data_IF_958267149302
#
_entry.id   IF_958267149302
#
_cell.length_a   1.000
_cell.length_b   1.000
_cell.length_c   1.000
_cell.angle_alpha   90.00
_cell.angle_beta   90.00
_cell.angle_gamma   90.00
#
_symmetry.space_group_name_H-M   'P 1'
#
loop_
_entity.id
_entity.type
_entity.pdbx_description
1 polymer ?
#
# COMPACT_ATOMS: atom_id res chain seq x y z
N UNK A 1 17.61 7.12 4.96
CA UNK A 1 16.55 7.44 3.46
C UNK A 1 17.47 7.18 2.50
N UNK A 2 17.84 6.06 2.18
CA UNK A 2 18.44 6.42 0.59
C UNK A 2 18.02 4.86 -0.81
N UNK A 3 17.42 5.46 -1.31
CA UNK A 3 17.30 4.97 -2.52
C UNK A 3 16.73 3.43 -2.43
N UNK A 4 15.60 3.09 -2.89
CA UNK A 4 15.02 1.83 -3.70
C UNK A 4 13.40 1.97 -4.20
N UNK A 5 13.45 1.31 -5.28
CA UNK A 5 12.47 1.40 -6.22
C UNK A 5 12.38 3.18 -7.11
N UNK A 6 13.22 2.33 -7.79
CA UNK A 6 12.82 2.81 -9.19
C UNK A 6 12.90 2.04 -10.10
N UNK A 7 11.56 1.74 -10.82
CA UNK A 7 11.54 1.50 -12.28
C UNK A 7 9.78 0.73 -12.46
N UNK A 8 9.72 1.87 -13.78
CA UNK A 8 8.34 1.66 -14.38
C UNK A 8 7.62 2.63 -14.38
N UNK A 9 6.58 3.24 -14.75
CA UNK A 9 6.04 3.37 -15.33
C UNK A 9 6.00 4.61 -16.76
N UNK A 10 6.09 5.33 -17.81
CA UNK A 10 6.51 5.85 -18.88
C UNK A 10 5.07 7.38 -18.69
N UNK A 11 3.86 7.33 -17.66
CA UNK A 11 3.03 8.19 -17.94
C UNK A 11 3.54 9.49 -16.62
N UNK A 12 3.17 8.49 -15.22
CA UNK A 12 3.45 8.74 -14.03
C UNK A 12 5.05 8.69 -14.00
N UNK A 13 6.05 7.84 -14.78
CA UNK A 13 7.03 8.19 -14.73
C UNK A 13 7.73 10.20 -15.55
N UNK A 14 6.82 10.47 -16.58
CA UNK A 14 7.15 11.52 -17.53
C UNK A 14 6.11 12.54 -16.46
N UNK A 15 5.36 12.43 -15.85
CA UNK A 15 4.94 13.53 -15.08
C UNK A 15 5.96 13.56 -13.70
N UNK A 16 6.41 12.78 -12.98
CA UNK A 16 7.20 12.43 -12.08
C UNK A 16 8.66 13.36 -12.79
N UNK A 17 9.11 12.82 -14.02
CA UNK A 17 10.41 12.91 -14.83
C UNK A 17 10.08 14.65 -14.88
N UNK A 18 8.97 15.15 -15.40
CA UNK A 18 8.81 16.56 -15.55
C UNK A 18 9.26 17.18 -14.17
N UNK A 19 7.92 17.02 -12.97
CA UNK A 19 8.26 17.64 -11.97
C UNK A 19 9.83 17.62 -11.61
N UNK A 20 10.44 16.07 -11.67
CA UNK A 20 12.01 16.48 -11.29
C UNK A 20 12.92 17.28 -12.02
N UNK A 21 12.70 16.84 -13.23
CA UNK A 21 13.36 17.47 -14.71
C UNK A 21 13.55 19.32 -14.40
N UNK A 22 12.11 19.75 -13.89
CA UNK A 22 11.78 20.84 -13.85
C UNK A 22 12.23 21.49 -12.12
N UNK A 23 12.26 20.93 -10.83
CA UNK A 23 12.41 20.93 -10.15
C UNK A 23 14.00 20.92 -9.89
N UNK A 24 15.05 20.21 -10.23
CA UNK A 24 16.37 20.06 -10.95
C UNK A 24 16.33 21.10 -11.33
N UNK A 25 15.81 21.82 -12.97
CA UNK A 25 16.21 22.91 -13.28
C UNK A 25 16.23 24.40 -11.95
N UNK A 26 15.33 24.13 -11.79
CA UNK A 26 14.90 24.88 -10.33
C UNK A 26 16.45 25.00 -9.33
N UNK A 27 16.22 24.13 -8.70
CA UNK A 27 17.47 23.83 -7.81
C UNK A 27 18.81 23.91 -8.42
N UNK A 28 19.31 23.57 -9.56
CA UNK A 28 20.56 23.98 -10.15
C UNK A 28 20.63 25.84 -10.28
N UNK A 29 19.61 26.18 -11.18
CA UNK A 29 19.61 27.81 -11.27
C UNK A 29 20.29 28.55 -9.87
N UNK A 30 19.64 28.31 -9.00
CA UNK A 30 19.17 28.42 -7.18
C UNK A 30 20.46 27.94 -7.17
N UNK A 31 21.46 26.88 -7.26
CA UNK A 31 22.76 26.63 -6.66
C UNK A 31 23.37 27.35 -7.16
N UNK A 32 23.14 27.49 -8.28
CA UNK A 32 24.66 28.35 -9.11
C UNK A 32 24.53 29.65 -9.00
N UNK A 33 23.26 30.84 -8.48
CA UNK A 33 23.62 31.85 -8.64
C UNK A 33 23.79 31.89 -6.77
N UNK A 34 23.44 30.94 -5.90
CA UNK A 34 24.11 31.10 -4.78
C UNK A 34 25.65 30.89 -4.28
N UNK A 35 26.36 29.98 -4.97
CA UNK A 35 27.45 29.67 -5.43
C UNK A 35 28.31 30.82 -5.95
N UNK A 36 28.16 31.58 -6.94
CA UNK A 36 28.19 33.10 -7.38
C UNK A 36 28.36 34.02 -6.43
N UNK A 37 26.86 34.44 -5.41
CA UNK A 37 26.69 35.57 -4.81
C UNK A 37 27.07 35.71 -3.53
N UNK A 38 28.11 34.03 -2.66
CA UNK A 38 28.90 34.05 -1.86
C UNK A 38 29.71 32.37 -1.74
N UNK A 39 31.04 33.09 -1.77
CA UNK A 39 31.52 31.49 -2.41
C UNK A 39 32.17 31.21 -0.51
N UNK A 40 32.04 32.21 0.41
CA UNK A 40 32.46 31.76 1.75
C UNK A 40 30.70 31.78 3.05
N UNK A 41 30.00 31.91 1.96
CA UNK A 41 28.79 31.55 2.63
C UNK A 41 28.04 30.15 3.11
N UNK A 42 29.15 29.27 2.48
CA UNK A 42 28.77 27.90 3.51
C UNK A 42 29.03 28.06 4.69
N UNK A 43 29.19 28.56 5.66
CA UNK A 43 29.01 28.95 6.80
C UNK A 43 27.61 29.17 7.44
N UNK A 44 26.74 30.48 6.52
CA UNK A 44 25.36 30.45 6.80
C UNK A 44 24.54 29.87 6.06
N UNK A 45 24.60 28.53 5.88
CA UNK A 45 23.82 27.51 5.87
C UNK A 45 22.72 27.61 6.13
N UNK A 46 21.50 28.24 7.20
CA UNK A 46 20.73 28.62 8.15
C UNK A 46 20.03 29.92 7.18
N UNK A 47 19.45 29.25 6.51
CA UNK A 47 17.36 29.80 6.65
C UNK A 47 16.32 29.48 6.15
N UNK A 48 16.99 28.61 5.30
CA UNK A 48 15.46 27.87 4.32
C UNK A 48 15.72 26.77 4.56
N UNK A 49 14.89 26.00 4.97
CA UNK A 49 14.66 24.52 4.93
C UNK A 49 14.51 24.16 3.31
N UNK A 50 14.95 23.00 2.74
CA UNK A 50 14.18 22.40 1.68
C UNK A 50 13.28 22.40 1.51
N UNK A 51 12.06 23.35 0.71
CA UNK A 51 10.67 22.87 0.89
C UNK A 51 10.57 21.54 -0.30
N UNK A 52 9.61 20.87 0.42
CA UNK A 52 8.90 19.61 0.15
C UNK A 52 8.15 19.59 -1.20
N UNK A 53 8.01 19.27 -2.15
CA UNK A 53 7.23 19.26 -3.56
C UNK A 53 6.14 19.04 -3.00
N UNK A 54 5.18 18.60 -1.94
CA UNK A 54 4.02 18.65 -1.83
C UNK A 54 3.48 19.75 -1.08
N UNK A 55 4.36 20.69 -0.44
CA UNK A 55 4.46 22.01 0.26
C UNK A 55 4.61 23.22 -0.91
N UNK A 56 4.89 23.14 -1.87
CA UNK A 56 4.75 24.06 -2.77
C UNK A 56 4.26 25.08 -3.00
N UNK A 57 4.27 26.65 -2.83
CA UNK A 57 3.48 27.21 -2.99
C UNK A 57 3.87 28.30 -4.61
N UNK A 58 3.32 29.09 -4.64
CA UNK A 58 3.28 29.98 -6.42
C UNK A 58 4.31 30.66 -5.72
N UNK A 59 4.83 30.92 -4.17
CA UNK A 59 5.80 31.92 -4.10
C UNK A 59 7.30 30.86 -3.90
N UNK A 60 7.38 29.78 -4.01
CA UNK A 60 8.77 29.19 -4.01
C UNK A 60 8.97 28.81 -4.93
N UNK A 61 8.34 29.27 -6.25
CA UNK A 61 8.76 28.75 -7.69
C UNK A 61 9.40 29.92 -8.68
N UNK A 62 10.47 29.51 -9.32
CA UNK A 62 10.70 30.40 -10.28
C UNK A 62 10.10 31.05 -11.15
N UNK A 63 9.66 32.24 -11.25
CA UNK A 63 8.46 32.55 -12.41
C UNK A 63 9.10 33.60 -13.41
N UNK A 64 9.37 32.93 -14.38
CA UNK A 64 10.34 33.76 -15.46
C UNK A 64 8.72 33.69 -16.95
N UNK A 65 8.48 34.99 -16.36
CA UNK A 65 7.32 35.31 -17.36
C UNK A 65 7.88 36.25 -18.75
N UNK A 66 7.90 35.87 -19.89
CA UNK A 66 8.75 36.77 -21.12
C UNK A 66 8.05 37.80 -20.98
N UNK A 67 6.58 37.99 -21.23
CA UNK A 67 5.95 39.53 -21.20
C UNK A 67 6.89 40.41 -19.94
N UNK A 68 7.16 39.98 -18.74
CA UNK A 68 7.91 40.58 -17.74
C UNK A 68 9.25 40.84 -17.67
N UNK A 69 9.91 40.17 -18.38
CA UNK A 69 11.31 39.97 -18.54
C UNK A 69 11.64 40.79 -19.74
N UNK A 70 11.01 40.68 -20.96
CA UNK A 70 11.21 41.78 -22.03
C UNK A 70 10.85 43.04 -21.95
N UNK A 71 9.89 43.36 -20.74
CA UNK A 71 9.63 44.88 -20.48
C UNK A 71 10.70 45.43 -19.81
N UNK A 72 11.46 44.42 -18.68
CA UNK A 72 12.61 44.65 -17.75
C UNK A 72 14.32 44.91 -18.68
N UNK A 73 14.20 44.41 -19.47
CA UNK A 73 15.07 44.46 -20.82
C UNK A 73 15.15 45.60 -21.40
N UNK A 74 13.84 46.00 -21.64
CA UNK A 74 13.51 47.16 -23.10
C UNK A 74 14.02 48.32 -21.55
N UNK A 75 13.63 48.26 -20.09
CA UNK A 75 13.38 49.46 -19.44
C UNK A 75 14.90 49.64 -18.65
N UNK A 76 15.71 48.68 -18.58
CA UNK A 76 16.48 48.41 -16.88
C UNK A 76 18.12 48.05 -17.98
N UNK A 77 17.76 47.69 -19.10
CA UNK A 77 18.90 46.61 -19.72
C UNK A 77 19.48 47.64 -20.82
N UNK A 78 18.79 48.39 -21.50
CA UNK A 78 19.20 49.21 -22.81
C UNK A 78 20.24 49.81 -23.03
N UNK A 79 21.17 50.15 -23.61
CA UNK A 79 21.67 51.02 -23.77
C UNK A 79 22.54 51.47 -25.03
N UNK A 80 22.23 52.73 -25.44
CA UNK A 80 22.70 53.27 -26.62
C UNK A 80 23.60 53.23 -26.62
N UNK A 81 24.49 52.45 -28.07
CA UNK A 81 25.96 52.25 -28.83
C UNK A 81 25.93 53.50 -29.03
N UNK A 82 26.81 54.23 -28.55
CA UNK A 82 27.30 55.62 -28.92
C UNK A 82 28.29 55.49 -29.92
N UNK A 83 29.44 54.47 -29.79
CA UNK A 83 30.28 54.48 -31.15
C UNK A 83 30.41 54.05 -31.99
N UNK A 84 29.05 53.19 -32.10
CA UNK A 84 29.14 52.12 -33.36
C UNK A 84 27.35 52.44 -34.03
N UNK A 85 27.27 52.58 -35.45
CA UNK A 85 25.59 52.91 -35.93
C UNK A 85 24.83 54.30 -35.61
N UNK A 86 25.89 54.92 -35.73
CA UNK A 86 24.87 56.53 -35.09
C UNK A 86 24.23 56.29 -34.28
N UNK A 87 24.34 55.81 -33.04
CA UNK A 87 23.26 55.76 -31.98
C UNK A 87 22.01 54.85 -31.80
N UNK A 88 22.38 54.17 -33.60
CA UNK A 88 20.89 53.25 -33.65
C UNK A 88 20.99 51.76 -33.53
N UNK A 89 22.42 51.09 -32.91
CA UNK A 89 23.02 50.12 -32.09
C UNK A 89 22.61 50.09 -31.19
N UNK A 90 21.80 49.34 -30.14
CA UNK A 90 21.45 48.63 -28.88
C UNK A 90 22.10 47.99 -28.32
N UNK A 91 22.91 48.17 -27.47
CA UNK A 91 24.22 47.36 -26.15
C UNK A 91 23.31 46.87 -25.00
N UNK A 92 23.24 45.78 -25.16
CA UNK A 92 22.32 45.08 -23.48
C UNK A 92 23.28 45.22 -22.50
N UNK A 93 22.71 46.09 -21.56
CA UNK A 93 23.57 46.03 -19.98
C UNK A 93 23.74 44.60 -19.34
N UNK A 94 24.42 43.34 -19.45
CA UNK A 94 24.99 42.29 -19.24
C UNK A 94 24.50 42.53 -17.66
N UNK A 95 25.24 43.31 -16.56
CA UNK A 95 25.71 43.61 -15.84
C UNK A 95 24.32 43.70 -14.90
N UNK A 96 23.43 44.43 -15.25
CA UNK A 96 22.08 44.95 -14.90
C UNK A 96 20.99 43.95 -15.09
N UNK A 97 21.36 43.29 -16.18
CA UNK A 97 20.01 41.51 -16.33
C UNK A 97 20.68 40.82 -15.10
N UNK A 98 21.93 40.53 -14.88
CA UNK A 98 23.05 39.61 -14.04
C UNK A 98 22.23 39.77 -12.63
N UNK A 99 22.07 41.19 -12.11
CA UNK A 99 21.95 41.64 -10.97
C UNK A 99 19.95 41.27 -10.96
N UNK A 100 19.33 41.78 -11.63
CA UNK A 100 17.87 41.29 -11.93
C UNK A 100 17.72 39.85 -11.52
N UNK A 101 18.38 39.30 -12.73
CA UNK A 101 18.32 37.54 -12.33
C UNK A 101 18.73 36.65 -10.72
N UNK A 102 19.33 37.44 -10.77
CA UNK A 102 19.94 37.16 -9.01
C UNK A 102 19.21 37.55 -8.09
N UNK A 103 18.44 38.49 -8.07
CA UNK A 103 17.23 38.92 -7.07
C UNK A 103 16.09 38.18 -7.34
N UNK A 104 15.41 37.67 -8.61
CA UNK A 104 14.70 36.75 -8.70
C UNK A 104 14.73 35.67 -8.47
N UNK A 105 16.01 34.95 -8.31
CA UNK A 105 16.48 33.75 -7.83
C UNK A 105 16.69 33.65 -6.19
N UNK A 106 17.04 34.65 -5.55
CA UNK A 106 17.24 35.44 -4.29
C UNK A 106 16.15 34.58 -3.66
N UNK A 107 15.11 35.61 -4.02
CA UNK A 107 13.42 34.82 -3.43
C UNK A 107 13.13 33.65 -3.06
N UNK A 108 13.21 32.21 -3.81
CA UNK A 108 12.97 30.79 -3.92
C UNK A 108 13.90 30.30 -2.96
N UNK A 109 13.13 29.20 -2.87
CA UNK A 109 13.86 28.20 -2.38
C UNK A 109 14.69 26.93 -2.69
N UNK A 110 15.46 26.64 -2.35
CA UNK A 110 15.53 24.73 -2.91
C UNK A 110 14.09 23.67 -2.41
N UNK A 111 14.11 22.93 -3.40
CA UNK A 111 13.08 21.68 -3.47
C UNK A 111 13.85 20.70 -2.73
N UNK A 112 12.93 20.28 -1.92
CA UNK A 112 13.27 18.77 -1.46
C UNK A 112 12.67 17.52 -2.68
N UNK A 113 13.11 17.39 -3.48
CA UNK A 113 12.89 16.23 -4.65
C UNK A 113 12.56 14.45 -3.67
N UNK A 114 13.64 14.29 -2.63
CA UNK A 114 13.67 13.05 -2.82
C UNK A 114 13.04 12.66 -1.22
N UNK A 115 11.96 13.33 -0.76
CA UNK A 115 10.75 12.93 -0.01
C UNK A 115 9.91 13.16 -0.84
N UNK A 116 9.39 13.22 -2.33
CA UNK A 116 8.54 13.06 -2.84
C UNK A 116 7.71 11.73 -2.78
N UNK A 117 6.27 11.95 -1.88
CA UNK A 117 5.43 10.51 -1.28
C UNK A 117 4.58 10.44 -2.73
N UNK A 118 4.22 9.55 -3.33
CA UNK A 118 3.68 9.15 -3.89
C UNK A 118 2.08 9.31 -3.79
N UNK A 119 1.40 10.25 -5.51
CA UNK A 119 0.41 10.79 -5.32
C UNK A 119 -1.51 10.14 -5.39
N UNK A 120 -1.46 8.79 -4.87
CA UNK A 120 -2.56 8.24 -5.58
C UNK A 120 -3.89 8.36 -4.88
N UNK A 121 -3.55 8.13 -3.21
CA UNK A 121 -4.28 8.39 -2.37
C UNK A 121 -4.80 9.35 -1.73
N UNK A 122 -3.96 10.68 -1.68
CA UNK A 122 -4.69 12.14 -1.07
C UNK A 122 -5.48 12.75 -1.17
N UNK A 123 -6.15 12.25 -2.51
CA UNK A 123 -7.37 13.08 -2.41
C UNK A 123 -8.61 12.29 -2.03
N UNK A 124 -8.38 10.70 -2.09
CA UNK A 124 -9.56 9.91 -1.62
C UNK A 124 -9.93 9.41 -0.41
N UNK A 125 -8.64 10.11 0.71
CA UNK A 125 -8.57 9.74 2.31
C UNK A 125 -9.42 11.26 2.96
N UNK A 126 -9.02 12.13 1.48
CA UNK A 126 -9.98 13.40 2.54
C UNK A 126 -11.52 13.65 2.20
N UNK A 127 -11.65 12.73 1.02
CA UNK A 127 -13.08 13.31 0.78
C UNK A 127 -13.78 11.47 0.01
N UNK A 128 -14.59 10.90 0.97
CA UNK A 128 -15.21 9.62 0.91
C UNK A 128 -15.74 9.87 -0.49
N UNK A 129 -16.42 10.52 -1.00
CA UNK A 129 -17.22 11.25 -2.49
C UNK A 129 -16.25 10.71 -3.67
N UNK A 130 -14.71 10.92 -3.32
CA UNK A 130 -13.77 11.01 -4.26
C UNK A 130 -13.37 9.48 -4.56
N UNK A 131 -13.78 8.35 -3.63
CA UNK A 131 -13.21 7.02 -3.33
C UNK A 131 -13.83 6.35 -4.88
N UNK A 132 -12.13 5.94 -5.48
CA UNK A 132 -12.86 5.13 -6.54
C UNK A 132 -13.34 4.02 -6.37
N UNK A 133 -13.21 3.34 -4.87
CA UNK A 133 -14.05 1.54 -4.93
C UNK A 133 -15.41 2.64 -4.74
N UNK A 134 -15.62 3.28 -3.78
CA UNK A 134 -17.10 3.89 -3.77
C UNK A 134 -17.99 3.74 -5.09
N UNK A 135 -17.06 4.70 -6.06
CA UNK A 135 -17.40 4.81 -7.69
C UNK A 135 -17.41 3.70 -8.68
N UNK A 136 -16.61 3.10 -8.39
CA UNK A 136 -16.73 1.56 -8.85
C UNK A 136 -17.88 0.64 -8.82
N UNK A 137 -18.17 0.36 -6.95
CA UNK A 137 -19.14 -0.56 -7.08
C UNK A 137 -21.11 0.29 -7.12
N UNK A 138 -20.92 1.25 -7.33
CA UNK A 138 -21.92 2.22 -8.06
C UNK A 138 -22.32 1.91 -9.49
N UNK A 139 -21.39 1.24 -10.53
CA UNK A 139 -21.35 1.08 -11.64
C UNK A 139 -21.12 -0.20 -12.21
N UNK A 140 -20.38 -0.95 -11.18
CA UNK A 140 -20.11 -2.59 -11.37
C UNK A 140 -20.45 -3.08 -10.14
N UNK A 141 -21.57 -4.17 -9.89
CA UNK A 141 -21.56 -5.21 -8.82
C UNK A 141 -20.64 -5.72 -8.64
N UNK A 142 -19.58 -5.77 -7.30
CA UNK A 142 -19.01 -6.46 -7.21
C UNK A 142 -19.57 -7.46 -6.30
N UNK A 143 -18.46 -8.90 -6.56
CA UNK A 143 -18.38 -9.67 -5.28
C UNK A 143 -17.07 -10.01 -4.91
N UNK A 144 -17.20 -10.82 -3.93
CA UNK A 144 -16.20 -11.83 -3.42
C UNK A 144 -15.57 -12.70 -4.07
N UNK A 145 -13.87 -12.54 -4.66
CA UNK A 145 -13.27 -14.24 -4.79
C UNK A 145 -13.76 -14.98 -3.81
N UNK A 146 -13.73 -16.39 -4.12
CA UNK A 146 -13.90 -17.36 -3.60
C UNK A 146 -12.17 -17.79 -2.71
N UNK A 147 -12.97 -18.43 -1.75
CA UNK A 147 -11.56 -18.96 -0.39
C UNK A 147 -10.59 -19.60 -1.85
N UNK A 148 -10.71 -20.24 -2.09
CA UNK A 148 -9.99 -21.29 -3.56
C UNK A 148 -9.00 -20.14 -4.22
N UNK A 149 -9.79 -19.52 -5.02
CA UNK A 149 -9.61 -18.31 -5.79
C UNK A 149 -8.29 -17.30 -5.12
N UNK A 150 -9.02 -16.40 -3.57
CA UNK A 150 -8.29 -15.79 -2.65
C UNK A 150 -6.86 -16.48 -2.33
N UNK A 151 -6.79 -17.88 -2.28
CA UNK A 151 -5.35 -18.95 -1.38
C UNK A 151 -4.47 -18.89 -2.42
N UNK A 152 -5.13 -18.91 -4.28
CA UNK A 152 -4.20 -19.40 -5.27
C UNK A 152 -3.62 -17.94 -5.57
N UNK A 153 -4.33 -16.83 -5.98
CA UNK A 153 -3.87 -15.40 -5.76
C UNK A 153 -3.13 -15.31 -4.94
N UNK A 154 -3.10 -15.55 -3.60
CA UNK A 154 -2.49 -15.23 -2.16
C UNK A 154 -0.13 -16.20 -2.72
N UNK A 155 -0.99 -17.21 -3.04
CA UNK A 155 0.77 -17.89 -3.72
C UNK A 155 1.12 -17.03 -4.49
N UNK A 156 0.87 -16.65 -5.54
CA UNK A 156 1.35 -15.95 -6.71
C UNK A 156 1.76 -14.80 -6.57
N UNK A 157 0.84 -14.15 -5.78
CA UNK A 157 0.98 -12.64 -4.86
C UNK A 157 2.49 -12.43 -4.24
N UNK A 158 2.43 -13.88 -3.13
CA UNK A 158 3.65 -13.62 -2.27
C UNK A 158 4.75 -13.95 -2.48
N UNK A 159 4.82 -14.63 -3.92
CA UNK A 159 6.10 -15.00 -4.55
C UNK A 159 7.16 -13.98 -5.41
N UNK A 160 5.84 -12.72 -5.84
CA UNK A 160 6.34 -11.42 -6.37
C UNK A 160 7.21 -10.86 -5.53
N UNK A 161 8.52 -9.94 -6.47
CA UNK A 161 9.21 -9.38 -5.81
C UNK A 161 8.17 -8.25 -5.45
N UNK A 162 9.10 -7.06 -4.27
CA UNK A 162 8.48 -6.15 -3.38
C UNK A 162 7.96 -5.48 -4.63
N UNK A 163 9.04 -4.77 -5.77
CA UNK A 163 8.68 -3.71 -6.17
C UNK A 163 7.61 -4.20 -7.80
N UNK A 164 7.60 -5.69 -7.71
CA UNK A 164 6.51 -6.07 -9.16
C UNK A 164 5.27 -5.76 -8.13
N UNK A 165 4.82 -6.14 -6.97
CA UNK A 165 3.82 -6.36 -6.09
C UNK A 165 3.00 -4.74 -6.25
N UNK A 166 4.48 -3.54 -5.65
CA UNK A 166 4.05 -2.73 -5.83
C UNK A 166 3.24 -1.85 -7.13
N UNK A 167 4.14 -2.13 -8.08
CA UNK A 167 3.51 -1.93 -9.25
C UNK A 167 2.12 -2.53 -9.92
N UNK A 168 2.22 -3.75 -9.51
CA UNK A 168 0.92 -4.26 -9.75
C UNK A 168 -0.39 -3.34 -9.08
N UNK A 169 0.09 -2.84 -8.24
CA UNK A 169 -1.11 -2.07 -7.04
C UNK A 169 -1.20 -0.59 -7.94
N UNK A 170 -0.08 -0.38 -8.31
CA UNK A 170 -0.41 1.23 -8.44
C UNK A 170 -0.91 1.18 -10.40
N UNK A 171 -0.74 0.18 -10.61
CA UNK A 171 -1.18 -0.42 -12.23
C UNK A 171 -3.17 -0.28 -12.13
N UNK A 172 -3.15 -1.07 -11.00
CA UNK A 172 -4.30 -1.38 -10.61
C UNK A 172 -5.52 0.23 -9.94
N UNK A 173 -4.45 1.01 -9.69
CA UNK A 173 -5.02 2.08 -9.26
C UNK A 173 -5.20 3.17 -10.62
N UNK A 174 -4.56 2.91 -11.39
CA UNK A 174 -4.57 3.55 -12.85
C UNK A 174 -6.20 3.07 -13.18
N UNK A 175 -6.70 1.78 -13.34
CA UNK A 175 -7.01 0.61 -13.84
C UNK A 175 -8.65 1.29 -13.17
N UNK A 176 -8.56 1.43 -12.08
CA UNK A 176 -9.56 2.08 -10.90
C UNK A 176 -9.92 3.50 -11.57
N UNK A 177 -9.19 4.28 -11.65
CA UNK A 177 -9.56 5.72 -12.31
C UNK A 177 -10.30 5.50 -13.48
N UNK A 178 -10.27 4.78 -14.46
CA UNK A 178 -11.01 4.71 -15.59
C UNK A 178 -12.28 3.83 -15.44
N UNK A 179 -12.50 2.70 -14.66
CA UNK A 179 -13.46 2.22 -14.32
C UNK A 179 -13.93 2.92 -13.64
N UNK A 180 -13.81 4.02 -12.12
CA UNK A 180 -14.54 5.05 -11.80
C UNK A 180 -15.53 5.98 -12.94
N UNK A 181 -14.64 6.10 -14.03
CA UNK A 181 -15.40 7.36 -14.73
C UNK A 181 -16.25 6.37 -15.95
N UNK A 182 -16.30 5.22 -16.32
CA UNK A 182 -16.43 4.72 -17.55
C UNK A 182 -17.72 3.81 -17.42
N UNK A 183 -18.45 3.68 -17.73
CA UNK A 183 -20.15 2.61 -17.40
C UNK A 183 -19.46 1.60 -18.45
N UNK A 184 -19.24 0.76 -18.26
CA UNK A 184 -18.87 -1.01 -18.54
C UNK A 184 -20.30 -1.20 -18.55
N UNK A 185 -21.08 -2.20 -19.94
CA UNK A 185 -22.13 -2.26 -19.76
C UNK A 185 -22.09 -4.10 -19.30
N UNK A 186 -21.25 -4.30 -18.36
CA UNK A 186 -21.11 -5.91 -18.26
C UNK A 186 -19.65 -5.85 -17.29
N UNK A 187 -20.33 -5.91 -15.90
CA UNK A 187 -18.95 -6.44 -14.96
C UNK A 187 -18.21 -8.09 -15.46
N UNK A 188 -19.24 -8.98 -16.78
CA UNK A 188 -18.71 -9.84 -17.00
C UNK A 188 -17.30 -10.10 -18.12
N UNK A 189 -16.78 -8.60 -18.43
CA UNK A 189 -15.38 -8.29 -19.02
C UNK A 189 -14.56 -8.70 -18.36
N UNK A 190 -13.25 -9.13 -18.34
CA UNK A 190 -12.06 -9.48 -17.87
C UNK A 190 -11.53 -7.95 -17.44
N UNK A 191 -10.17 -7.98 -16.76
CA UNK A 191 -9.46 -6.61 -16.61
C UNK A 191 -8.58 -6.78 -17.57
N UNK A 192 -7.96 -7.42 -17.92
CA UNK A 192 -7.35 -7.29 -19.37
C UNK A 192 -7.98 -7.21 -20.80
N UNK A 193 -9.03 -7.37 -20.99
CA UNK A 193 -10.10 -6.86 -22.45
C UNK A 193 -10.43 -5.46 -22.16
N UNK A 194 -10.63 -5.04 -20.72
CA UNK A 194 -11.31 -3.85 -20.52
C UNK A 194 -9.83 -2.67 -20.63
N UNK A 195 -8.77 -3.22 -20.54
CA UNK A 195 -7.27 -2.34 -20.27
C UNK A 195 -7.08 -2.27 -22.19
N UNK A 196 -7.37 -3.78 -22.89
CA UNK A 196 -6.92 -3.45 -23.82
C UNK A 196 -8.11 -2.45 -24.77
N UNK A 197 -9.13 -2.47 -24.06
CA UNK A 197 -9.90 -1.62 -25.00
C UNK A 197 -10.17 -0.41 -24.76
N UNK A 198 -9.95 -0.04 -23.83
CA UNK A 198 -10.71 1.22 -22.62
C UNK A 198 -9.40 2.42 -22.56
N UNK A 199 -8.20 1.31 -22.17
CA UNK A 199 -7.22 2.33 -21.68
C UNK A 199 -5.97 2.61 -22.92
N UNK A 200 -5.78 3.82 -22.91
CA UNK A 200 -4.90 4.29 -24.05
C UNK A 200 -3.72 3.84 -23.85
N UNK A 201 -2.68 3.64 -24.25
CA UNK A 201 -1.17 3.20 -23.69
C UNK A 201 -1.23 1.77 -22.83
N UNK A 202 -2.15 1.05 -23.09
CA UNK A 202 -2.02 -0.19 -22.37
C UNK A 202 -1.40 -0.99 -21.96
N UNK A 203 -0.02 -0.92 -22.82
CA UNK A 203 1.05 -1.63 -22.82
C UNK A 203 2.26 -1.18 -22.04
N UNK A 204 2.31 0.11 -21.54
CA UNK A 204 2.97 0.50 -20.32
C UNK A 204 2.14 -0.03 -18.76
N UNK A 205 1.34 -0.36 -18.17
CA UNK A 205 1.13 -1.20 -17.00
C UNK A 205 1.47 -2.28 -17.00
N UNK A 206 1.73 -2.95 -15.83
CA UNK A 206 2.42 -4.30 -15.15
C UNK A 206 2.14 -5.22 -16.07
N UNK A 207 2.89 -5.84 -16.43
CA UNK A 207 2.53 -7.50 -17.20
C UNK A 207 1.20 -8.31 -16.55
N UNK A 208 1.50 -8.18 -14.94
CA UNK A 208 -0.37 -8.98 -14.66
C UNK A 208 -1.32 -8.54 -15.02
N UNK A 209 -1.34 -7.35 -15.19
CA UNK A 209 -2.57 -6.88 -16.01
C UNK A 209 -3.02 -6.71 -17.08
N UNK A 210 -1.58 -7.03 -18.06
CA UNK A 210 -2.24 -7.49 -19.24
C UNK A 210 -1.57 -8.42 -20.08
N UNK A 211 -0.95 -9.30 -19.40
CA UNK A 211 -0.31 -10.77 -19.95
C UNK A 211 -0.25 -11.57 -19.19
N UNK A 212 -0.32 -11.36 -17.92
CA UNK A 212 0.10 -12.85 -16.66
C UNK A 212 -0.98 -13.58 -16.57
N UNK A 213 -0.70 -15.12 -17.53
CA UNK A 213 -1.72 -15.67 -17.11
C UNK A 213 -2.75 -15.85 -16.35
N UNK A 214 -1.92 -15.91 -14.79
CA UNK A 214 -2.46 -15.93 -13.74
C UNK A 214 -3.93 -15.07 -13.74
N UNK A 215 -3.46 -13.81 -13.97
CA UNK A 215 -5.15 -12.47 -13.61
C UNK A 215 -5.91 -12.33 -14.97
N UNK A 216 -5.15 -12.62 -16.32
CA UNK A 216 -5.65 -12.15 -17.48
C UNK A 216 -7.14 -12.43 -17.34
N UNK A 217 -7.93 -13.62 -16.47
CA UNK A 217 -8.94 -13.96 -16.82
C UNK A 217 -10.28 -13.01 -15.71
N UNK A 218 -9.34 -12.56 -14.81
CA UNK A 218 -10.24 -12.08 -13.51
C UNK A 218 -11.17 -10.90 -14.45
N UNK A 219 -12.40 -11.41 -13.97
CA UNK A 219 -13.83 -10.59 -14.09
C UNK A 219 -13.66 -9.10 -13.34
N UNK A 220 -14.24 -8.36 -14.16
CA UNK A 220 -14.42 -6.94 -13.64
C UNK A 220 -15.36 -6.43 -11.84
N UNK A 221 -16.21 -7.76 -12.05
CA UNK A 221 -16.97 -7.94 -10.84
C UNK A 221 -15.71 -8.32 -9.76
N UNK A 222 -14.65 -9.04 -9.82
CA UNK A 222 -14.07 -9.38 -8.71
C UNK A 222 -12.63 -8.01 -8.13
N UNK A 223 -13.02 -7.22 -9.33
CA UNK A 223 -11.94 -6.24 -9.21
C UNK A 223 -11.24 -5.49 -8.21
N UNK A 224 -12.18 -5.34 -7.25
CA UNK A 224 -11.76 -4.86 -5.74
C UNK A 224 -11.96 -6.08 -4.64
N UNK A 225 -12.26 -7.22 -4.63
CA UNK A 225 -11.56 -7.95 -3.85
C UNK A 225 -10.32 -8.77 -4.32
N UNK A 226 -9.66 -8.53 -5.49
CA UNK A 226 -8.34 -8.63 -5.59
C UNK A 226 -7.37 -7.56 -5.24
N UNK A 227 -7.83 -6.41 -5.37
CA UNK A 227 -7.09 -4.81 -4.83
C UNK A 227 -7.05 -5.09 -3.67
N UNK A 228 -7.95 -5.67 -2.91
CA UNK A 228 -8.32 -5.74 -0.92
C UNK A 228 -7.16 -6.71 -0.88
N UNK A 229 -7.15 -7.95 -1.93
CA UNK A 229 -6.09 -8.72 -1.92
C UNK A 229 -4.29 -8.63 -1.56
N UNK A 230 -4.11 -7.63 -2.07
CA UNK A 230 -3.04 -6.79 -2.78
C UNK A 230 -2.45 -6.31 -1.86
N UNK A 231 -3.22 -5.64 -1.64
CA UNK A 231 -3.27 -4.18 -0.20
C UNK A 231 -2.49 -5.14 0.93
N UNK A 232 -3.68 -6.29 1.58
CA UNK A 232 -2.86 -7.00 2.45
C UNK A 232 -1.47 -7.71 2.33
N UNK A 233 -1.37 -8.45 0.90
CA UNK A 233 0.19 -8.51 0.73
C UNK A 233 1.49 -7.39 1.04
N UNK A 234 0.51 -6.68 0.28
CA UNK A 234 1.89 -5.40 0.05
C UNK A 234 1.96 -4.73 1.71
N UNK A 235 0.99 -4.67 2.67
CA UNK A 235 1.03 -4.62 4.30
C UNK A 235 2.37 -5.92 4.50
N UNK A 236 1.83 -6.95 4.04
CA UNK A 236 2.64 -8.08 5.08
C UNK A 236 3.90 -8.34 4.53
N UNK A 237 4.77 -8.23 3.39
CA UNK A 237 5.76 -7.88 2.73
C UNK A 237 6.52 -7.12 2.91
N UNK A 238 5.94 -5.74 2.53
CA UNK A 238 6.55 -4.51 2.39
C UNK A 238 6.67 -3.69 3.43
N UNK A 239 5.47 -3.42 4.34
CA UNK A 239 5.00 -2.41 5.00
C UNK A 239 5.24 -2.47 6.29
N UNK A 240 5.15 -4.04 6.37
CA UNK A 240 5.15 -4.29 8.51
C UNK A 240 6.31 -4.17 8.63
N UNK A 241 7.39 -4.60 8.33
CA UNK A 241 8.89 -4.70 9.01
C UNK A 241 9.32 -3.48 9.07
N UNK A 242 9.18 -2.56 8.32
CA UNK A 242 9.39 -0.91 8.07
C UNK A 242 8.98 -0.50 9.25
N UNK A 243 7.54 -0.48 9.80
CA UNK A 243 6.46 0.31 10.39
C UNK A 243 6.93 -0.42 11.88
N UNK A 244 7.12 -2.10 12.30
CA UNK A 244 7.69 -2.21 13.36
C UNK A 244 9.28 -1.76 13.86
N UNK A 245 9.47 -0.82 13.13
CA UNK A 245 10.91 -0.18 13.36
C UNK A 245 10.55 1.23 13.90
N UNK A 246 9.60 1.39 12.72
CA UNK A 246 9.05 3.18 13.23
C UNK A 246 8.20 2.97 14.70
N UNK A 247 7.18 2.44 14.48
CA UNK A 247 5.94 2.45 15.45
C UNK A 247 6.38 0.95 16.53
N UNK A 248 7.34 0.69 16.96
CA UNK A 248 7.79 -0.57 17.84
C UNK A 248 6.97 -0.08 19.06
N UNK A 249 7.25 -1.30 20.14
CA UNK A 249 7.04 -0.87 21.64
C UNK A 249 7.60 0.40 22.03
N UNK A 250 8.57 1.24 21.61
CA UNK A 250 9.43 2.03 21.81
C UNK A 250 8.34 3.44 21.46
N UNK A 251 7.84 3.43 20.72
CA UNK A 251 7.09 4.84 20.26
C UNK A 251 5.82 4.84 21.28
N UNK A 252 4.95 4.06 22.17
CA UNK A 252 4.06 4.07 22.91
C UNK A 252 4.44 3.69 23.92
N UNK A 253 3.74 4.41 25.23
CA UNK A 253 3.84 3.53 25.98
C UNK A 253 3.17 2.46 26.92
N UNK A 254 3.28 1.35 27.62
CA UNK A 254 2.16 0.02 28.02
C UNK A 254 1.38 0.77 28.29
N UNK A 255 0.58 1.94 29.09
CA UNK A 255 -0.58 2.27 29.46
C UNK A 255 -1.04 2.92 28.01
N UNK A 256 -0.65 3.41 27.30
CA UNK A 256 -0.93 3.87 26.00
C UNK A 256 -1.79 2.38 25.44
N UNK A 257 -0.42 1.91 24.88
CA UNK A 257 -1.37 1.04 24.38
C UNK A 257 -1.90 -0.42 24.46
N UNK A 258 -2.41 -0.60 26.23
CA UNK A 258 -3.42 -1.13 26.57
C UNK A 258 -5.09 -0.16 26.62
N UNK A 259 -4.70 1.00 26.89
CA UNK A 259 -5.81 2.19 27.00
C UNK A 259 -6.33 2.20 25.53
N UNK A 260 -5.52 1.96 24.45
CA UNK A 260 -5.45 2.07 22.73
C UNK A 260 -6.71 0.62 22.89
N UNK A 261 -5.73 -0.27 22.82
CA UNK A 261 -6.40 -1.42 22.72
C UNK A 261 -8.00 -1.72 23.40
N UNK A 262 -7.93 -1.35 24.67
CA UNK A 262 -9.00 -1.79 25.23
C UNK A 262 -10.28 -0.86 24.98
N UNK A 263 -9.85 0.42 24.22
CA UNK A 263 -11.13 1.37 23.80
C UNK A 263 -11.37 1.14 22.37
N UNK A 264 -10.56 0.96 21.81
CA UNK A 264 -11.07 0.21 20.58
C UNK A 264 -12.17 -1.01 20.55
N UNK A 265 -11.39 -2.67 21.61
CA UNK A 265 -12.02 -3.41 21.59
C UNK A 265 -13.54 -3.35 22.02
N UNK A 266 -13.62 -2.34 22.76
CA UNK A 266 -14.92 -2.08 23.52
C UNK A 266 -15.74 -1.59 22.75
N UNK A 267 -15.42 -0.21 22.13
CA UNK A 267 -16.27 -0.02 20.74
C UNK A 267 -16.71 -0.39 19.92
N UNK A 268 -16.20 -1.71 19.48
CA UNK A 268 -15.73 -2.70 18.29
C UNK A 268 -16.75 -3.94 18.55
N UNK A 269 -15.36 -4.88 18.37
CA UNK A 269 -15.67 -6.74 18.44
C UNK A 269 -16.23 -7.12 19.82
N UNK A 270 -16.13 -6.10 20.75
CA UNK A 270 -16.51 -6.26 22.20
C UNK A 270 -18.17 -5.87 22.33
N UNK A 271 -18.78 -4.79 22.17
CA UNK A 271 -19.43 -4.26 21.77
C UNK A 271 -21.14 -4.83 21.18
N UNK A 272 -22.02 -5.38 22.00
CA UNK A 272 -23.20 -5.70 21.80
C UNK A 272 -24.36 -5.11 20.67
N UNK A 273 -24.12 -3.77 20.59
CA UNK A 273 -24.89 -2.79 19.82
C UNK A 273 -24.15 -3.01 18.06
N UNK A 274 -23.01 -3.13 17.91
CA UNK A 274 -22.17 -3.55 16.88
C UNK A 274 -22.79 -4.65 15.67
N UNK A 275 -23.19 -4.87 14.60
CA UNK A 275 -23.28 -6.18 13.93
C UNK A 275 -22.43 -7.49 14.09
N UNK A 276 -23.04 -8.55 14.24
CA UNK A 276 -21.73 -9.64 14.53
C UNK A 276 -21.04 -9.63 13.03
N UNK A 277 -21.81 -9.23 12.09
CA UNK A 277 -20.64 -9.13 10.68
C UNK A 277 -19.59 -8.21 10.71
N UNK A 278 -19.50 -7.37 11.89
CA UNK A 278 -18.44 -6.43 12.37
C UNK A 278 -17.03 -6.82 13.39
N UNK A 279 -18.05 -7.56 14.37
CA UNK A 279 -17.55 -8.41 15.53
C UNK A 279 -16.63 -9.34 15.04
N UNK A 280 -16.11 -9.90 14.03
CA UNK A 280 -15.17 -10.53 13.46
C UNK A 280 -13.40 -10.06 13.35
N UNK A 281 -12.68 -10.22 14.32
CA UNK A 281 -11.37 -9.65 14.25
C UNK A 281 -11.00 -9.99 13.04
N UNK A 282 -11.00 -10.69 12.21
CA UNK A 282 -10.50 -11.06 11.08
C UNK A 282 -10.96 -10.30 9.72
N UNK A 283 -11.83 -9.25 10.22
CA UNK A 283 -12.52 -8.67 9.36
C UNK A 283 -11.83 -7.08 9.22
N UNK A 284 -11.55 -6.80 10.57
CA UNK A 284 -10.78 -5.50 11.51
C UNK A 284 -9.39 -5.97 11.07
N UNK A 285 -8.14 -7.30 11.09
CA UNK A 285 -6.83 -6.93 10.57
C UNK A 285 -6.76 -6.46 8.86
N UNK A 286 -8.12 -7.32 8.14
CA UNK A 286 -7.89 -7.13 6.95
C UNK A 286 -8.22 -5.18 6.72
N UNK A 287 -8.78 -4.77 7.50
CA UNK A 287 -9.58 -3.05 7.58
C UNK A 287 -8.07 -2.56 7.52
N UNK A 288 -8.06 -2.76 9.14
CA UNK A 288 -6.15 -1.93 9.25
C UNK A 288 -5.24 -2.10 8.55
N UNK A 289 -4.74 -3.52 7.92
CA UNK A 289 -3.62 -3.41 6.27
C UNK A 289 -4.02 -2.24 5.51
N UNK A 290 -5.26 -2.63 5.15
CA UNK A 290 -5.52 -1.77 3.95
C UNK A 290 -5.43 -0.13 4.05
N UNK A 291 -6.02 0.05 5.86
CA UNK A 291 -6.04 1.78 6.53
C UNK A 291 -4.72 1.97 6.08
N UNK A 292 -3.87 0.97 7.18
CA UNK A 292 -2.00 1.14 7.17
C UNK A 292 -1.05 1.92 5.34
N UNK A 293 -1.73 0.60 4.51
CA UNK A 293 -1.28 0.57 3.23
C UNK A 293 -1.70 2.34 2.68
N UNK A 294 -2.56 2.72 2.66
CA UNK A 294 -2.77 4.04 2.02
C UNK A 294 -2.63 5.03 2.63
N UNK A 295 -2.81 4.78 4.01
CA UNK A 295 -1.97 6.19 4.95
C UNK A 295 -0.74 6.36 4.77
N UNK A 296 0.00 4.97 4.59
CA UNK A 296 1.47 5.18 4.73
C UNK A 296 1.91 5.65 3.10
N UNK A 297 0.88 5.44 2.23
CA UNK A 297 1.30 5.84 0.75
C UNK A 297 0.99 7.20 0.51
N UNK A 298 0.54 8.08 1.66
CA UNK A 298 0.05 9.44 1.28
C UNK A 298 0.64 10.25 3.22
N UNK A 299 0.88 11.39 2.64
CA UNK A 299 1.68 12.52 3.81
C UNK A 299 0.24 12.71 4.79
N UNK A 300 -0.66 11.28 5.43
CA UNK A 300 -1.86 11.88 6.04
C UNK A 300 -0.86 12.47 7.53
N UNK A 301 -1.88 13.54 8.14
CA UNK A 301 -1.82 13.51 9.20
C UNK A 301 -2.20 12.36 10.27
N UNK A 302 -1.12 12.11 11.31
CA UNK A 302 -1.58 11.07 11.74
C UNK A 302 -2.36 10.72 13.70
N UNK A 303 -2.41 12.36 13.84
CA UNK A 303 -2.91 12.75 15.17
C UNK A 303 -4.45 13.36 14.64
N UNK A 304 -5.34 12.65 14.29
CA UNK A 304 -6.43 12.01 13.68
C UNK A 304 -7.47 11.56 14.11
N UNK A 305 -8.40 11.61 14.95
CA UNK A 305 -8.94 10.50 15.20
C UNK A 305 -9.36 9.38 13.89
N UNK A 306 -9.32 7.98 14.88
CA UNK A 306 -9.11 6.44 13.83
C UNK A 306 -10.15 6.30 13.23
N UNK A 307 -11.57 6.87 13.73
CA UNK A 307 -13.07 6.71 13.69
C UNK A 307 -13.42 7.47 12.26
N UNK A 308 -12.71 8.54 11.54
CA UNK A 308 -12.87 9.16 10.75
C UNK A 308 -12.81 8.46 9.57
N UNK A 309 -11.71 7.39 9.76
CA UNK A 309 -10.98 6.38 8.45
C UNK A 309 -11.89 5.57 8.65
N UNK A 310 -12.15 4.43 10.15
CA UNK A 310 -12.87 3.46 9.89
C UNK A 310 -14.67 3.44 9.88
N UNK A 311 -15.18 4.65 9.76
CA UNK A 311 -16.73 4.76 9.32
C UNK A 311 -16.71 5.41 7.85
N UNK A 312 -15.61 4.83 7.18
CA UNK A 312 -15.70 5.18 5.18
C UNK A 312 -16.09 3.96 4.70
N UNK A 313 -16.93 3.87 3.68
CA UNK A 313 -17.23 2.66 3.12
C UNK A 313 -16.53 1.09 2.60
N UNK A 314 -15.42 2.73 1.86
CA UNK A 314 -14.33 1.90 1.21
C UNK A 314 -13.58 1.23 1.58
N UNK A 315 -13.23 1.11 2.91
CA UNK A 315 -12.73 0.37 3.55
C UNK A 315 -13.37 -1.17 3.60
N UNK A 316 -14.52 -1.11 3.57
CA UNK A 316 -15.45 -2.25 4.40
C UNK A 316 -15.69 -2.89 3.06
N UNK A 317 -16.48 -4.35 2.91
CA UNK A 317 -16.95 -5.13 2.28
C UNK A 317 -18.53 -4.52 1.68
N UNK A 318 -18.70 -5.20 0.72
CA UNK A 318 -19.98 -4.65 -0.23
C UNK A 318 -21.17 -5.14 1.05
N UNK A 319 -20.85 -6.37 1.92
CA UNK A 319 -22.17 -6.68 2.97
C UNK A 319 -22.12 -5.90 3.92
N UNK A 320 -21.34 -4.51 4.20
CA UNK A 320 -21.46 -3.36 5.45
C UNK A 320 -22.18 -2.52 4.81
N UNK A 321 -23.26 -2.11 5.30
CA UNK A 321 -23.85 -1.22 5.51
C UNK A 321 -23.24 0.27 6.17
N UNK A 322 -23.51 1.25 5.81
CA UNK A 322 -23.21 2.91 6.64
C UNK A 322 -24.13 2.65 7.88
N UNK A 323 -24.99 2.59 8.01
CA UNK A 323 -25.47 2.42 9.14
C UNK A 323 -24.71 1.27 10.20
N UNK A 324 -24.55 0.33 9.23
CA UNK A 324 -23.40 -0.42 10.39
C UNK A 324 -22.34 -0.14 11.16
N UNK A 325 -21.64 0.80 10.40
CA UNK A 325 -20.29 1.64 10.66
C UNK A 325 -20.69 2.70 11.35
N UNK A 326 -21.96 3.21 11.49
CA UNK A 326 -22.21 4.31 12.66
C UNK A 326 -22.24 3.99 13.91
N UNK A 327 -22.86 2.66 14.19
CA UNK A 327 -22.65 1.85 14.99
C UNK A 327 -21.33 2.05 15.81
N UNK A 328 -20.16 2.61 15.50
CA UNK A 328 -19.14 2.17 15.83
C UNK A 328 -18.77 3.13 16.65
N UNK A 329 -18.17 3.33 17.71
CA UNK A 329 -18.13 4.86 18.16
C UNK A 329 -16.62 4.55 19.33
N UNK A 330 -15.81 5.19 18.38
CA UNK A 330 -14.91 5.08 19.07
C UNK A 330 -13.64 6.07 19.71
N UNK A 331 -13.23 6.11 21.10
CA UNK A 331 -12.59 7.42 21.59
C UNK A 331 -11.85 8.49 20.70
N UNK A 332 -11.92 9.87 20.84
CA UNK A 332 -11.48 10.54 20.13
C UNK A 332 -10.06 10.38 20.22
N UNK A 333 -9.71 9.52 21.75
CA UNK A 333 -7.81 9.56 21.53
C UNK A 333 -7.35 8.73 21.17
N UNK A 334 -8.02 7.86 20.61
CA UNK A 334 -7.66 6.79 19.53
C UNK A 334 -7.16 6.97 18.02
N UNK A 335 -6.48 7.77 17.97
CA UNK A 335 -5.27 8.20 16.75
C UNK A 335 -5.37 7.08 15.65
N UNK A 336 -5.18 7.59 14.46
CA UNK A 336 -4.76 6.94 13.29
C UNK A 336 -3.47 6.41 13.42
N UNK A 337 -2.04 6.92 13.94
CA UNK A 337 -1.37 6.34 14.77
C UNK A 337 -1.11 5.43 15.66
N UNK A 338 -2.28 4.86 16.37
CA UNK A 338 -2.62 3.75 16.68
C UNK A 338 -2.49 2.16 15.98
N UNK A 339 -3.02 2.56 14.89
CA UNK A 339 -3.94 1.33 13.97
C UNK A 339 -2.72 0.60 13.80
N UNK A 340 -1.39 0.20 13.82
CA UNK A 340 -1.04 -0.51 13.49
C UNK A 340 -0.82 -1.29 15.25
N UNK A 341 -0.64 -0.62 16.18
CA UNK A 341 -0.46 -1.23 17.45
C UNK A 341 -2.19 -2.38 17.52
N UNK A 342 -3.01 -1.54 17.66
CA UNK A 342 -4.07 -2.73 17.70
C UNK A 342 -4.49 -3.40 16.79
N UNK A 343 -3.56 -3.77 15.37
CA UNK A 343 -3.24 -4.65 14.79
C UNK A 343 -2.66 -6.06 15.17
N UNK A 344 -1.16 -5.56 15.55
CA UNK A 344 -0.35 -6.17 16.20
C UNK A 344 -1.23 -7.23 17.43
N UNK A 345 -1.62 -6.59 17.99
CA UNK A 345 -2.89 -6.75 19.31
C UNK A 345 -4.02 -7.68 18.60
N UNK A 346 -4.57 -7.23 17.79
CA UNK A 346 -5.92 -8.65 17.21
C UNK A 346 -4.76 -9.45 16.54
N UNK A 347 -3.28 -9.64 15.80
CA UNK A 347 -3.42 -10.46 15.04
C UNK A 347 -2.42 -11.62 16.06
N UNK A 348 -1.93 -11.19 17.22
CA UNK A 348 -1.41 -11.75 18.53
C UNK A 348 -2.84 -12.53 19.39
N UNK A 349 -4.09 -11.97 19.37
CA UNK A 349 -5.29 -12.69 20.06
C UNK A 349 -5.37 -13.58 18.82
N UNK A 350 -5.79 -13.09 17.75
CA UNK A 350 -5.89 -14.81 16.40
C UNK A 350 -5.49 -15.87 16.64
N UNK A 351 -3.68 -15.59 16.71
CA UNK A 351 -2.67 -16.68 16.93
C UNK A 351 -2.97 -17.14 17.88
N UNK A 352 -3.35 -16.68 19.25
CA UNK A 352 -3.74 -17.79 20.54
C UNK A 352 -5.24 -18.55 20.56
N UNK A 353 -5.93 -17.89 19.47
CA UNK A 353 -7.11 -18.57 19.51
C UNK A 353 -7.35 -20.09 19.09
N UNK A 354 -6.01 -20.00 17.60
CA UNK A 354 -6.30 -20.34 16.75
C UNK A 354 -5.26 -21.89 17.40
N UNK A 355 -4.16 -21.67 18.37
CA UNK A 355 -3.26 -22.33 18.94
C UNK A 355 -4.27 -23.23 19.93
N UNK A 356 -5.20 -22.53 20.65
CA UNK A 356 -6.00 -23.10 21.51
C UNK A 356 -7.03 -23.95 21.13
N UNK A 357 -7.48 -23.47 19.72
CA UNK A 357 -8.33 -24.59 18.72
C UNK A 357 -7.78 -25.82 18.46
N UNK A 358 -6.47 -25.86 18.10
CA UNK A 358 -5.50 -26.33 16.99
C UNK A 358 -5.17 -27.94 19.01
N UNK A 359 -5.16 -26.96 20.13
CA UNK A 359 -4.58 -28.00 20.72
C UNK A 359 -5.71 -28.98 21.74
N UNK A 360 -7.19 -28.08 21.73
CA UNK A 360 -8.26 -28.47 22.06
C UNK A 360 -9.12 -29.82 21.04
N UNK A 361 -8.47 -29.59 19.04
CA UNK A 361 -8.92 -30.97 18.67
C UNK A 361 -8.12 -31.60 19.12
N UNK A 362 -6.72 -31.63 18.96
CA UNK A 362 -5.51 -32.83 19.57
C UNK A 362 -6.21 -33.51 20.68
N UNK A 363 -6.34 -32.48 21.81
CA UNK A 363 -6.86 -33.50 22.60
C UNK A 363 -8.10 -34.43 22.62
N UNK A 364 -9.07 -33.86 22.10
CA UNK A 364 -10.10 -34.67 22.09
C UNK A 364 -10.19 -35.52 20.78
N UNK A 365 -8.96 -35.11 19.96
CA UNK A 365 -8.34 -36.94 18.82
C UNK A 365 -7.90 -37.73 20.19
N UNK A 366 -6.66 -37.05 21.20
CA UNK A 366 -6.57 -38.07 22.10
C UNK A 366 -7.37 -38.74 22.79
N UNK A 367 -8.27 -38.08 23.31
CA UNK A 367 -9.11 -38.60 24.64
C UNK A 367 -10.00 -39.87 23.45
N UNK A 368 -10.67 -39.52 22.44
CA UNK A 368 -11.12 -40.28 21.91
C UNK A 368 -10.20 -41.87 21.16
N UNK A 369 -8.97 -41.63 20.83
CA UNK A 369 -8.31 -42.72 20.72
C UNK A 369 -8.14 -43.74 21.69
N UNK A 370 -8.17 -42.88 22.95
CA UNK A 370 -7.82 -43.51 24.14
C UNK A 370 -8.70 -44.33 24.69
N UNK A 371 -9.89 -43.67 24.44
CA UNK A 371 -11.19 -44.73 24.49
C UNK A 371 -11.50 -46.11 23.63
N UNK A 372 -10.63 -45.10 22.38
CA UNK A 372 -11.38 -46.88 21.34
C UNK A 372 -10.15 -47.90 21.98
N UNK A 373 -8.86 -47.18 22.16
CA UNK A 373 -7.91 -48.47 22.86
C UNK A 373 -7.91 -49.22 23.59
N UNK A 374 -9.17 -48.83 25.13
CA UNK A 374 -9.33 -49.36 26.14
C UNK A 374 -11.07 -50.02 25.74
N UNK A 375 -11.33 -49.70 24.51
CA UNK A 375 -12.49 -50.29 23.97
C UNK A 375 -11.79 -51.63 23.22
N UNK A 376 -11.10 -51.54 22.17
CA UNK A 376 -10.28 -52.71 21.97
C UNK A 376 -9.21 -53.59 22.29
N UNK A 377 -8.82 -52.75 23.70
CA UNK A 377 -7.93 -53.86 24.85
C UNK A 377 -9.23 -54.80 25.18
N UNK A 378 -10.15 -54.57 25.69
CA UNK A 378 -11.09 -54.86 26.31
C UNK A 378 -12.33 -56.30 25.67
N UNK A 379 -12.22 -55.86 24.13
CA UNK A 379 -12.58 -56.91 23.13
C UNK A 379 -11.27 -57.77 23.17
N UNK A 380 -10.26 -57.58 23.14
CA UNK A 380 -9.07 -58.56 23.08
C UNK A 380 -9.08 -59.39 24.27
N UNK A 381 -9.54 -58.62 25.32
CA UNK A 381 -9.53 -59.34 26.72
C UNK A 381 -10.23 -60.93 26.35
N UNK A 382 -11.72 -60.73 26.14
CA UNK A 382 -12.61 -61.63 25.90
C UNK A 382 -12.49 -63.11 24.84
N UNK A 383 -11.73 -62.42 24.09
CA UNK A 383 -11.28 -63.84 23.28
C UNK A 383 -9.79 -64.00 23.50
N UNK A 384 -9.64 -64.16 24.28
CA UNK A 384 -8.00 -64.67 25.10
C UNK A 384 -8.34 -65.62 26.07
N UNK A 385 -9.70 -66.52 26.20
CA UNK A 385 -10.02 -67.75 26.60
C UNK A 385 -10.65 -68.59 26.86
N UNK A 386 -10.86 -68.94 25.63
CA UNK A 386 -11.06 -70.21 24.82
C UNK A 386 -10.06 -71.13 23.91
N UNK A 387 -10.30 -72.13 23.93
CA UNK A 387 -9.49 -73.39 23.30
C UNK A 387 -8.01 -73.58 22.87
N UNK A 388 -7.22 -74.45 24.00
CA UNK A 388 -6.62 -75.55 24.34
C UNK A 388 -6.92 -76.54 23.02
N UNK A 389 -6.23 -76.83 22.52
CA UNK A 389 -5.91 -78.16 21.89
C UNK A 389 -5.62 -78.82 20.13
N UNK A 390 -4.84 -79.59 20.08
CA UNK A 390 -4.26 -80.85 18.65
C UNK A 390 -3.20 -80.04 18.23
N UNK A 391 -2.44 -80.65 17.89
CA UNK A 391 -1.13 -81.24 16.89
C UNK A 391 -0.90 -81.34 15.52
N UNK A 392 -0.10 -81.16 14.59
CA UNK A 392 0.57 -82.22 14.16
C UNK A 392 2.21 -81.70 13.64
N UNK A 393 3.29 -82.58 13.91
CA UNK A 393 4.50 -82.62 12.99
C UNK A 393 4.81 -82.69 11.64
N UNK A 394 5.44 -82.17 11.22
CA UNK A 394 5.65 -82.75 10.33
C UNK A 394 7.33 -81.76 9.61
N UNK A 395 8.13 -82.78 9.00
CA UNK A 395 9.35 -81.89 8.89
C UNK A 395 10.15 -81.11 7.05
N UNK A 396 10.80 -80.71 7.62
CA UNK A 396 12.24 -80.59 6.56
C UNK A 396 12.46 -79.36 5.33
N UNK A 397 13.51 -79.00 5.38
CA UNK A 397 14.34 -78.52 3.92
C UNK A 397 14.78 -77.38 4.02
N UNK A 398 15.92 -77.20 3.88
CA UNK A 398 17.14 -75.94 3.76
C UNK A 398 16.39 -75.60 2.39
N UNK A 399 16.56 -74.42 1.65
CA UNK A 399 17.85 -73.65 0.97
C UNK A 399 17.47 -73.24 0.21
N UNK A 400 18.44 -71.67 0.54
CA UNK A 400 18.75 -70.21 -0.36
C UNK A 400 18.57 -70.33 -1.75
N UNK A 401 18.19 -68.85 -2.18
CA UNK A 401 18.52 -68.30 -3.44
C UNK A 401 18.48 -66.66 -3.17
N UNK A 402 18.86 -66.09 -4.20
CA UNK A 402 19.60 -64.60 -4.01
C UNK A 402 18.05 -63.80 -4.47
N UNK A 403 18.37 -62.22 -4.38
CA UNK A 403 17.39 -61.78 -4.99
C UNK A 403 17.59 -60.81 -6.85
N UNK A 404 16.16 -60.11 -6.83
CA UNK A 404 16.19 -60.20 -8.18
C UNK A 404 15.61 -58.30 -8.18
N UNK A 405 16.61 -57.57 -8.76
CA UNK A 405 16.36 -56.12 -8.88
C UNK A 405 15.03 -56.64 -10.46
N UNK A 406 14.49 -55.18 -10.15
CA UNK A 406 13.44 -54.85 -11.30
C UNK A 406 13.96 -53.39 -11.46
N UNK A 407 13.56 -53.15 -12.69
CA UNK A 407 14.14 -51.70 -13.57
C UNK A 407 13.29 -50.68 -13.52
#
# INVERSE_FOLDING_TARGET
MKNLLTHGEDNSLLLLGCIRTLGNLQNEIYRYVQNIVDPNSQREKLKTKPIRIQDIRPEHLLKLNESIISTKFHEDAVVPNYEYGKSKDILYDFEEIEIMLKNKVGEICELDLDTMTYFNYQFELYNQEASLINNIRRRIKQVKLSNDDKRNYSIILSEMENDELCNYLGSLDYVFTYLAKIVTENGLKTIQKFVQQTIPYSSTLDSNVIREKSFCNVQLKYIISLYELIEQIVFDKVIKNHLAQILSKETFTDEERVFVVKQFLQATIQNERVPEAIQDPDIWIIVLKRLIVRVTATNAHLDVPLQLYIQRTDFWNEDISESDLETININEKVELKHSYVILLSLEDKYRRQSTHTTVAQINVTLVNTCATAQEQATIMRSYGNSNIASNTMITGGTQSRKPTKFR
#
